data_IF_623831937165
#
_entry.id   IF_623831937165
#
_cell.length_a   1.000
_cell.length_b   1.000
_cell.length_c   1.000
_cell.angle_alpha   90.00
_cell.angle_beta   90.00
_cell.angle_gamma   90.00
#
_symmetry.space_group_name_H-M   'P 1'
#
loop_
_entity.id
_entity.type
_entity.pdbx_description
1 polymer ?
#
# COMPACT_ATOMS: atom_id res chain seq x y z
N UNK A 1 -28.53 -32.45 18.40
CA UNK A 1 -27.80 -33.15 17.19
C UNK A 1 -26.38 -32.51 16.72
N UNK A 2 -25.06 -32.15 17.50
CA UNK A 2 -24.57 -31.13 16.92
C UNK A 2 -23.95 -31.06 15.58
N UNK A 3 -23.76 -30.25 15.13
CA UNK A 3 -24.25 -29.98 13.59
C UNK A 3 -22.49 -29.36 12.84
N UNK A 4 -21.66 -29.81 13.34
CA UNK A 4 -20.31 -30.31 13.30
C UNK A 4 -19.73 -28.72 11.92
N UNK A 5 -20.22 -27.30 12.59
CA UNK A 5 -19.80 -26.48 11.77
C UNK A 5 -19.74 -25.26 12.67
N UNK A 6 -19.57 -24.02 11.81
CA UNK A 6 -19.28 -22.96 12.64
C UNK A 6 -19.91 -21.84 12.20
N UNK A 7 -20.69 -20.69 12.84
CA UNK A 7 -21.18 -19.72 12.44
C UNK A 7 -20.41 -18.56 12.26
N UNK A 8 -20.57 -17.76 10.95
CA UNK A 8 -19.56 -16.35 11.20
C UNK A 8 -21.02 -15.16 10.91
N UNK A 9 -20.60 -14.18 10.52
CA UNK A 9 -21.53 -13.39 10.79
C UNK A 9 -22.37 -13.18 9.58
N UNK A 10 -21.91 -13.95 8.31
CA UNK A 10 -22.99 -13.57 7.13
C UNK A 10 -22.43 -14.91 6.48
N UNK A 11 -21.62 -15.88 6.84
CA UNK A 11 -21.78 -17.20 6.36
C UNK A 11 -21.35 -18.62 7.39
N UNK A 12 -21.75 -19.46 6.82
CA UNK A 12 -21.37 -21.33 7.65
C UNK A 12 -20.08 -21.57 6.97
N UNK A 13 -19.41 -21.76 7.94
CA UNK A 13 -18.20 -22.32 7.67
C UNK A 13 -18.37 -24.19 7.90
N UNK A 14 -17.61 -24.77 6.93
CA UNK A 14 -17.28 -26.90 7.35
C UNK A 14 -16.20 -26.71 7.74
N UNK A 15 -15.52 -26.74 8.77
CA UNK A 15 -14.12 -27.10 9.14
C UNK A 15 -13.90 -28.52 8.78
N UNK A 16 -14.80 -29.46 8.20
CA UNK A 16 -14.11 -30.73 8.02
C UNK A 16 -13.58 -30.12 6.46
N UNK A 17 -13.81 -29.27 5.76
CA UNK A 17 -13.54 -29.67 4.16
C UNK A 17 -13.12 -28.18 4.09
N UNK A 18 -12.84 -26.94 4.97
CA UNK A 18 -12.00 -26.00 5.09
C UNK A 18 -12.55 -24.79 4.38
N UNK A 19 -13.95 -24.57 3.59
CA UNK A 19 -14.84 -23.55 3.05
C UNK A 19 -16.10 -22.82 3.61
N UNK A 20 -16.25 -22.24 3.32
CA UNK A 20 -17.98 -21.55 3.35
C UNK A 20 -18.86 -22.97 2.72
N UNK A 21 -19.70 -22.77 3.03
CA UNK A 21 -20.79 -23.10 2.77
C UNK A 21 -21.94 -22.80 1.49
N UNK A 22 -21.91 -21.01 1.64
CA UNK A 22 -22.49 -20.72 0.90
C UNK A 22 -21.77 -19.45 0.15
N UNK A 23 -21.60 -19.25 -0.81
CA UNK A 23 -20.98 -18.00 -2.46
C UNK A 23 -20.89 -16.69 -1.01
N UNK A 24 -19.55 -15.92 -1.06
CA UNK A 24 -18.81 -15.01 -0.97
C UNK A 24 -19.93 -13.87 -1.55
N UNK A 25 -20.58 -12.84 -0.39
CA UNK A 25 -21.45 -11.66 -0.77
C UNK A 25 -20.49 -10.48 -1.47
N UNK A 26 -19.11 -10.61 -1.36
CA UNK A 26 -18.73 -9.77 -2.13
C UNK A 26 -17.72 -10.56 -3.57
N UNK A 27 -17.75 -11.42 -3.50
CA UNK A 27 -17.61 -12.11 -4.72
C UNK A 27 -17.35 -11.76 -5.96
N UNK A 28 -18.26 -10.58 -6.47
CA UNK A 28 -18.21 -10.04 -7.50
C UNK A 28 -17.33 -8.56 -7.48
N UNK A 29 -16.67 -8.42 -6.09
CA UNK A 29 -15.89 -7.59 -6.04
C UNK A 29 -14.20 -8.36 -6.33
N UNK A 30 -14.26 -9.28 -6.17
CA UNK A 30 -13.07 -10.11 -5.92
C UNK A 30 -12.84 -11.84 -6.72
N UNK A 31 -12.72 -11.24 -8.23
CA UNK A 31 -12.98 -12.11 -9.27
C UNK A 31 -12.63 -12.94 -9.11
N UNK A 32 -10.78 -13.12 -8.81
CA UNK A 32 -10.23 -14.00 -8.91
C UNK A 32 -9.61 -14.71 -7.40
N UNK A 33 -10.86 -14.84 -6.47
CA UNK A 33 -10.73 -15.46 -5.44
C UNK A 33 -11.98 -16.28 -5.13
N UNK A 34 -11.95 -17.66 -4.33
CA UNK A 34 -12.62 -18.54 -4.88
C UNK A 34 -13.58 -18.17 -3.44
N UNK A 35 -14.75 -18.08 -4.44
CA UNK A 35 -15.89 -18.05 -3.69
C UNK A 35 -16.65 -18.60 -2.35
N UNK A 36 -15.86 -19.99 -2.04
CA UNK A 36 -15.91 -20.48 -0.98
C UNK A 36 -15.04 -20.43 -0.26
N UNK A 37 -13.48 -19.70 -0.46
CA UNK A 37 -12.23 -19.74 0.18
C UNK A 37 -12.45 -19.50 1.59
N UNK A 38 -12.39 -20.01 2.49
CA UNK A 38 -11.70 -19.34 4.13
C UNK A 38 -10.38 -19.02 4.27
N UNK A 39 -10.70 -17.95 4.43
CA UNK A 39 -9.36 -16.86 5.28
C UNK A 39 -8.49 -16.89 3.94
N UNK A 40 -8.97 -16.93 2.77
CA UNK A 40 -8.18 -17.34 1.32
C UNK A 40 -7.30 -18.29 1.49
N UNK A 41 -7.43 -19.14 1.91
CA UNK A 41 -6.33 -20.29 2.44
C UNK A 41 -5.32 -20.05 2.55
N UNK A 42 -5.56 -18.96 3.72
CA UNK A 42 -4.10 -18.57 4.13
C UNK A 42 -4.50 -18.65 6.25
N UNK A 43 -4.76 -19.95 5.87
CA UNK A 43 -5.34 -20.11 7.35
C UNK A 43 -4.09 -20.17 8.66
N UNK A 44 -2.76 -20.49 8.54
CA UNK A 44 -1.72 -19.84 9.05
C UNK A 44 -1.14 -18.59 9.88
N UNK A 45 -1.75 -17.38 8.65
CA UNK A 45 -1.20 -16.14 8.79
C UNK A 45 -2.28 -14.85 8.09
N UNK A 46 -3.32 -15.58 8.16
CA UNK A 46 -4.48 -14.65 7.58
C UNK A 46 -6.15 -15.23 8.82
N UNK A 47 -6.68 -13.80 9.20
CA UNK A 47 -7.83 -14.40 10.28
C UNK A 47 -8.93 -14.33 8.77
N UNK A 48 -9.72 -14.55 9.31
CA UNK A 48 -11.08 -15.02 8.35
C UNK A 48 -11.47 -13.61 8.39
N UNK A 49 -11.97 -12.93 7.35
CA UNK A 49 -12.42 -11.30 7.57
C UNK A 49 -13.73 -11.25 6.84
N UNK A 50 -14.28 -12.12 6.57
CA UNK A 50 -15.61 -12.55 5.86
C UNK A 50 -15.99 -11.91 4.60
N UNK A 51 -14.73 -12.54 3.44
CA UNK A 51 -14.50 -12.04 2.40
C UNK A 51 -13.73 -10.54 1.92
N UNK A 52 -13.45 -9.77 2.78
CA UNK A 52 -12.86 -8.92 3.08
C UNK A 52 -11.33 -9.36 2.90
N UNK A 53 -10.62 -9.63 2.57
CA UNK A 53 -9.35 -9.99 2.43
C UNK A 53 -8.69 -9.11 0.94
N UNK A 54 -8.32 -8.69 0.68
CA UNK A 54 -6.78 -8.82 0.89
C UNK A 54 -6.16 -7.71 2.81
N UNK A 55 -7.52 -7.43 3.74
CA UNK A 55 -6.84 -7.00 5.03
C UNK A 55 -6.16 -7.86 5.67
N UNK A 56 -4.35 -7.16 5.56
CA UNK A 56 -3.69 -7.92 6.66
C UNK A 56 -3.22 -7.05 7.25
N UNK A 57 -2.90 -7.54 8.37
CA UNK A 57 -3.18 -6.94 9.96
C UNK A 57 -1.09 -7.21 9.71
N UNK A 58 -0.66 -5.91 10.50
CA UNK A 58 0.53 -5.45 10.68
C UNK A 58 0.95 -5.32 12.09
N UNK A 59 2.08 -5.47 12.60
CA UNK A 59 2.24 -4.71 14.35
C UNK A 59 2.83 -3.65 14.26
N UNK A 60 3.30 -3.01 12.99
CA UNK A 60 3.98 -1.44 13.01
C UNK A 60 3.34 -0.93 11.54
N UNK A 61 3.11 0.05 11.85
CA UNK A 61 3.12 1.02 10.26
C UNK A 61 4.08 0.82 9.22
N UNK A 62 5.35 0.63 9.49
CA UNK A 62 6.31 0.26 8.69
C UNK A 62 6.02 -0.77 8.22
N UNK A 63 5.78 -2.01 8.64
CA UNK A 63 5.21 -3.33 7.93
C UNK A 63 4.21 -3.34 6.98
N UNK A 64 3.18 -2.53 7.30
CA UNK A 64 2.01 -1.95 6.35
C UNK A 64 2.51 -1.25 5.07
N UNK A 65 3.18 -0.03 5.28
CA UNK A 65 4.21 0.44 4.21
C UNK A 65 5.19 -0.10 3.31
N UNK A 66 6.20 -1.23 4.48
CA UNK A 66 6.81 -1.94 3.45
C UNK A 66 6.29 -2.93 2.58
N UNK A 67 4.83 -3.71 3.05
CA UNK A 67 3.72 -4.49 2.24
C UNK A 67 3.69 -3.82 0.85
N UNK A 68 2.64 -2.41 1.38
CA UNK A 68 2.58 -1.81 0.00
C UNK A 68 3.24 -1.37 -1.16
N UNK A 69 4.56 -1.13 -0.76
CA UNK A 69 5.68 -0.45 -1.49
C UNK A 69 5.98 -1.59 -2.22
N UNK A 70 5.64 -2.97 -1.87
CA UNK A 70 6.17 -4.48 -2.19
C UNK A 70 4.94 -4.21 -3.30
N UNK A 71 3.62 -4.67 -3.14
CA UNK A 71 3.04 -4.67 -3.73
C UNK A 71 2.66 -3.97 -5.18
N UNK A 72 2.89 -2.60 -4.80
CA UNK A 72 2.36 -1.24 -5.90
C UNK A 72 3.43 -0.67 -6.17
N UNK A 73 4.62 -0.50 -6.20
CA UNK A 73 5.85 0.20 -6.61
C UNK A 73 5.99 -0.16 -8.00
N UNK A 74 5.75 -1.80 -8.29
CA UNK A 74 6.17 -2.03 -9.40
C UNK A 74 5.16 -1.93 -10.54
N UNK A 75 3.70 -1.94 -10.28
CA UNK A 75 2.50 -1.09 -10.91
C UNK A 75 3.02 0.18 -11.21
N UNK A 76 3.00 1.16 -10.38
CA UNK A 76 3.70 2.67 -10.39
C UNK A 76 4.56 2.98 -10.98
N UNK A 77 5.67 1.98 -11.51
CA UNK A 77 6.26 2.80 -12.25
C UNK A 77 6.19 2.17 -13.93
N UNK A 78 5.34 1.19 -13.89
CA UNK A 78 5.02 0.40 -15.52
C UNK A 78 3.74 1.80 -16.01
N UNK A 79 3.08 1.89 -15.16
CA UNK A 79 2.06 2.91 -15.28
C UNK A 79 2.13 4.60 -15.52
N UNK A 80 3.59 4.95 -14.99
CA UNK A 80 3.95 5.95 -14.52
C UNK A 80 3.52 6.66 -13.81
N UNK A 81 2.40 6.14 -12.96
CA UNK A 81 1.36 7.14 -11.99
C UNK A 81 1.22 6.16 -10.49
N UNK A 82 1.21 7.11 -9.61
CA UNK A 82 1.26 7.40 -8.60
C UNK A 82 0.45 6.63 -7.82
N UNK A 83 0.47 5.77 -6.92
CA UNK A 83 -0.43 4.95 -6.27
C UNK A 83 -0.49 5.30 -4.43
N UNK A 84 -1.55 5.31 -4.19
CA UNK A 84 -1.75 6.02 -2.67
C UNK A 84 -2.99 5.14 -1.53
N UNK A 85 -2.54 5.21 -0.38
CA UNK A 85 -3.01 4.75 0.36
C UNK A 85 -3.10 5.02 2.12
N UNK A 86 -3.98 4.88 2.67
CA UNK A 86 -4.08 5.80 4.13
C UNK A 86 -3.92 4.72 4.99
N UNK A 87 -3.01 4.53 6.06
CA UNK A 87 -2.52 3.70 7.54
C UNK A 87 -3.42 3.51 8.01
N UNK A 88 -3.79 3.37 9.17
CA UNK A 88 -4.45 2.87 9.58
C UNK A 88 -4.47 2.11 10.67
N UNK A 89 -4.72 1.98 12.19
CA UNK A 89 -4.43 1.10 13.01
C UNK A 89 -6.01 0.74 13.71
N UNK A 90 -5.86 -0.25 14.70
CA UNK A 90 -7.07 -0.92 14.94
C UNK A 90 -7.14 -1.07 16.82
N UNK A 91 -7.66 -0.19 17.49
CA UNK A 91 -7.13 -1.66 18.94
C UNK A 91 -8.43 -2.52 18.62
N UNK A 92 -7.75 -3.52 19.39
CA UNK A 92 -8.66 -5.03 19.64
C UNK A 92 -9.42 -4.94 20.78
N UNK A 93 -10.43 -5.65 20.62
CA UNK A 93 -11.27 -5.94 22.10
C UNK A 93 -10.26 -6.66 23.23
N UNK A 94 -9.13 -7.07 23.16
CA UNK A 94 -8.25 -8.19 24.01
C UNK A 94 -7.19 -7.11 24.16
N UNK A 95 -6.94 -6.18 23.78
CA UNK A 95 -5.99 -4.89 24.31
C UNK A 95 -4.80 -5.37 23.06
N UNK A 96 -4.61 -5.60 22.14
CA UNK A 96 -3.55 -5.58 20.94
C UNK A 96 -3.83 -4.44 19.97
N UNK A 97 -3.06 -4.03 19.22
CA UNK A 97 -3.41 -2.97 18.36
C UNK A 97 -2.84 -4.05 16.87
N UNK A 98 -3.55 -3.69 15.94
CA UNK A 98 -2.61 -4.08 14.56
C UNK A 98 -2.60 -2.63 13.16
N UNK A 99 -2.00 -2.58 12.28
CA UNK A 99 -1.81 -1.63 11.61
C UNK A 99 -2.25 -2.05 10.48
N UNK A 100 -3.02 -1.16 9.38
CA UNK A 100 -2.95 -1.89 7.89
C UNK A 100 -3.30 -0.69 6.94
N UNK A 101 -3.58 -1.02 5.72
CA UNK A 101 -3.74 0.32 4.85
C UNK A 101 -4.83 -0.18 4.06
N UNK A 102 -5.90 1.26 3.95
CA UNK A 102 -6.83 0.93 2.18
C UNK A 102 -6.71 0.62 1.19
N UNK A 103 -7.97 0.03 0.47
CA UNK A 103 -7.57 -0.52 -0.78
C UNK A 103 -6.89 0.91 -1.62
N UNK A 104 -5.86 0.92 -2.02
CA UNK A 104 -5.13 2.14 -2.66
C UNK A 104 -5.92 2.69 -3.83
N UNK A 105 -5.66 3.63 -4.40
CA UNK A 105 -5.76 4.98 -5.09
C UNK A 105 -4.81 5.14 -6.15
N UNK A 106 -5.19 5.22 -7.58
CA UNK A 106 -4.21 5.46 -8.48
C UNK A 106 -4.49 6.89 -8.91
N UNK A 107 -3.51 7.83 -8.92
CA UNK A 107 -3.65 9.00 -9.55
C UNK A 107 -2.99 9.29 -10.90
N UNK A 108 -2.30 10.58 -11.00
CA UNK A 108 -1.16 11.30 -12.35
C UNK A 108 0.41 10.83 -11.72
N UNK A 109 1.25 10.74 -12.60
CA UNK A 109 2.32 10.45 -12.81
C UNK A 109 2.82 11.10 -11.38
N UNK A 110 2.43 12.44 -10.92
CA UNK A 110 3.02 13.21 -9.92
C UNK A 110 1.63 14.21 -8.34
N UNK A 111 1.13 12.75 -8.47
CA UNK A 111 0.11 13.25 -7.74
C UNK A 111 -0.92 11.97 -7.29
N UNK A 112 -1.11 11.61 -6.17
CA UNK A 112 -2.13 10.96 -5.82
C UNK A 112 -3.06 11.30 -4.50
N UNK A 113 -4.10 11.37 -4.23
CA UNK A 113 -5.39 11.85 -3.34
C UNK A 113 -5.57 10.82 -2.61
N UNK A 114 -5.05 10.36 -1.39
CA UNK A 114 -5.02 9.25 -0.63
C UNK A 114 -6.58 9.85 0.24
N UNK A 115 -6.96 10.70 -0.04
CA UNK A 115 -8.36 11.29 0.33
C UNK A 115 -9.81 9.98 0.20
N UNK A 116 -9.38 9.78 -1.20
CA UNK A 116 -10.02 8.91 -2.23
C UNK A 116 -10.35 7.44 -1.53
N UNK A 117 -8.86 6.56 -0.70
CA UNK A 117 -8.78 5.74 -0.38
C UNK A 117 -9.78 5.75 0.65
N UNK A 118 -11.00 5.46 1.34
CA UNK A 118 -12.04 5.84 2.22
C UNK A 118 -12.50 4.43 2.52
N UNK A 119 -12.08 3.36 2.44
CA UNK A 119 -12.24 1.90 2.58
C UNK A 119 -12.03 1.12 4.19
N UNK A 120 -11.43 2.28 5.05
CA UNK A 120 -11.02 2.32 6.13
C UNK A 120 -12.16 1.61 7.33
N UNK A 121 -12.05 0.28 8.26
CA UNK A 121 -12.86 -0.38 9.12
C UNK A 121 -13.52 1.34 10.06
N UNK A 122 -14.43 1.05 10.28
CA UNK A 122 -15.42 1.72 11.22
C UNK A 122 -14.28 2.25 12.78
N UNK A 123 -13.91 1.01 13.10
CA UNK A 123 -13.46 1.45 14.35
C UNK A 123 -11.51 1.43 14.33
N UNK A 124 -11.63 2.18 13.07
CA UNK A 124 -10.23 2.20 12.67
C UNK A 124 -9.53 4.04 12.88
N UNK A 125 -7.94 4.06 13.48
CA UNK A 125 -7.89 5.27 13.26
C UNK A 125 -6.49 5.26 12.17
N UNK A 126 -7.14 6.44 11.35
CA UNK A 126 -5.95 6.64 10.63
C UNK A 126 -4.56 6.97 10.91
N UNK A 127 -3.78 6.94 10.55
CA UNK A 127 -2.32 6.97 11.59
C UNK A 127 -1.15 8.07 10.42
N UNK A 128 -1.42 7.60 9.17
CA UNK A 128 -0.57 7.92 8.40
C UNK A 128 -1.52 7.99 7.55
N UNK A 129 0.03 7.78 5.57
CA UNK A 129 -0.19 7.66 4.43
C UNK A 129 0.90 7.01 4.00
N UNK A 130 0.56 5.94 2.76
CA UNK A 130 1.95 5.74 2.06
C UNK A 130 1.47 6.19 0.42
N UNK A 131 2.48 6.54 -0.01
CA UNK A 131 2.35 6.54 -1.79
C UNK A 131 3.29 5.92 -2.53
N UNK A 132 3.33 5.86 -3.55
CA UNK A 132 4.83 5.36 -4.89
C UNK A 132 4.69 6.45 -5.71
N UNK A 133 6.09 6.49 -6.19
CA UNK A 133 6.20 7.36 -7.29
C UNK A 133 6.26 6.90 -8.36
N UNK A 134 5.76 7.57 -9.83
CA UNK A 134 6.13 6.78 -10.90
C UNK A 134 7.47 6.38 -11.40
N UNK A 135 7.48 6.34 -12.63
CA UNK A 135 9.27 6.08 -13.33
C UNK A 135 9.59 7.27 -13.18
N UNK A 136 11.18 7.18 -12.88
CA UNK A 136 12.08 8.28 -12.72
C UNK A 136 12.54 8.91 -13.96
N UNK A 137 12.39 9.79 -14.20
CA UNK A 137 13.10 10.74 -15.02
C UNK A 137 14.50 11.26 -15.01
N UNK A 138 15.40 10.11 -15.55
CA UNK A 138 16.85 10.43 -15.15
C UNK A 138 17.60 12.19 -15.16
N UNK A 139 16.76 13.04 -16.05
CA UNK A 139 16.98 14.13 -16.26
C UNK A 139 16.80 15.05 -14.87
N UNK A 140 16.27 14.68 -14.08
CA UNK A 140 15.66 15.10 -12.45
C UNK A 140 16.53 14.87 -11.39
N UNK A 141 16.97 14.08 -11.83
CA UNK A 141 17.98 13.58 -10.86
C UNK A 141 19.86 13.77 -11.34
N UNK A 142 19.70 14.67 -12.40
CA UNK A 142 20.90 15.31 -12.36
C UNK A 142 21.35 16.53 -11.72
N UNK A 143 22.53 16.34 -11.17
CA UNK A 143 23.11 17.84 -10.38
C UNK A 143 23.78 18.39 -11.70
N UNK A 144 24.26 19.71 -11.57
CA UNK A 144 24.78 20.57 -12.85
C UNK A 144 26.12 20.20 -12.80
N UNK A 145 26.88 19.52 -12.17
CA UNK A 145 28.11 18.47 -13.15
C UNK A 145 27.94 17.45 -13.61
N UNK A 146 26.66 17.17 -14.11
CA UNK A 146 25.89 15.51 -14.43
C UNK A 146 26.12 14.71 -13.45
N UNK A 147 26.37 14.49 -12.39
CA UNK A 147 25.98 13.44 -11.45
C UNK A 147 24.82 13.13 -11.31
N UNK A 148 24.49 11.83 -10.87
CA UNK A 148 23.38 11.34 -10.43
C UNK A 148 22.78 12.01 -8.43
N UNK A 149 22.07 12.34 -8.25
CA UNK A 149 21.67 12.37 -7.22
C UNK A 149 20.16 11.96 -6.74
N UNK A 150 20.42 10.66 -5.84
CA UNK A 150 19.28 9.89 -5.14
C UNK A 150 18.39 10.66 -4.16
N UNK A 151 18.73 11.99 -4.06
CA UNK A 151 18.17 12.39 -3.00
C UNK A 151 17.14 13.94 -3.60
N UNK A 152 17.16 13.63 -4.67
CA UNK A 152 16.12 14.66 -5.48
C UNK A 152 15.34 14.16 -6.97
N UNK A 153 13.77 14.89 -7.02
CA UNK A 153 13.11 14.45 -8.01
C UNK A 153 12.26 12.95 -7.46
N UNK A 154 12.05 12.14 -8.09
CA UNK A 154 10.63 10.68 -7.92
C UNK A 154 11.59 10.24 -6.96
N UNK A 155 12.78 10.25 -6.53
CA UNK A 155 13.56 9.33 -5.43
C UNK A 155 13.76 9.99 -4.45
N UNK A 156 12.95 11.37 -4.09
CA UNK A 156 12.81 11.97 -2.67
C UNK A 156 11.53 12.59 -2.67
N UNK A 157 11.03 12.31 -1.11
CA UNK A 157 9.69 13.20 -0.58
C UNK A 157 9.68 14.39 -0.83
N UNK A 158 8.41 15.14 -0.79
CA UNK A 158 8.47 16.61 -0.87
C UNK A 158 7.05 16.86 -0.34
N UNK A 159 6.65 17.92 0.00
CA UNK A 159 5.65 18.78 1.03
C UNK A 159 4.32 18.30 -0.21
N UNK A 160 4.98 18.68 -1.79
CA UNK A 160 3.86 18.75 -2.50
C UNK A 160 3.06 17.35 -2.99
N UNK A 161 3.64 16.42 -2.70
CA UNK A 161 3.06 15.17 -2.99
C UNK A 161 2.17 14.73 -2.46
N UNK A 162 1.93 15.09 -1.21
CA UNK A 162 0.41 15.18 -0.29
C UNK A 162 -0.59 16.03 -1.32
N UNK A 163 -1.78 15.42 -1.24
CA UNK A 163 -2.94 15.74 -1.20
C UNK A 163 -3.48 17.12 -0.33
N UNK A 164 -4.42 18.01 -0.34
CA UNK A 164 -4.36 19.60 -0.09
C UNK A 164 -5.59 18.43 1.17
N UNK A 165 -6.56 17.78 1.38
CA UNK A 165 -7.04 17.01 2.13
C UNK A 165 -6.51 16.44 2.85
N UNK A 166 -5.13 15.68 2.89
CA UNK A 166 -3.99 15.19 3.63
C UNK A 166 -3.31 16.11 4.29
N UNK A 167 -2.63 16.97 3.69
CA UNK A 167 -2.13 18.27 4.40
C UNK A 167 -3.80 18.78 5.27
N UNK A 168 -4.11 19.16 5.49
CA UNK A 168 -5.27 19.49 6.02
C UNK A 168 -5.57 18.76 7.48
N UNK A 169 -6.03 17.27 6.78
CA UNK A 169 -5.83 15.98 8.01
C UNK A 169 -4.63 16.55 8.59
N UNK A 170 -3.11 16.46 8.51
CA UNK A 170 -2.07 16.38 9.20
C UNK A 170 -2.06 17.54 10.04
N UNK A 171 -2.56 18.69 10.25
CA UNK A 171 -2.65 20.27 10.43
C UNK A 171 -3.04 19.65 11.94
N UNK A 172 -4.56 19.22 11.72
CA UNK A 172 -5.64 19.37 12.53
C UNK A 172 -5.13 17.79 13.25
N UNK A 173 -3.74 16.69 13.42
CA UNK A 173 -3.54 15.73 14.08
C UNK A 173 -1.98 16.10 14.18
N UNK A 174 -1.64 17.32 14.23
CA UNK A 174 -0.27 17.39 14.29
C UNK A 174 0.37 16.85 15.64
N UNK A 175 -0.47 17.58 16.94
CA UNK A 175 -0.24 16.84 18.32
C UNK A 175 0.25 15.72 18.30
N UNK A 176 0.08 14.26 17.71
CA UNK A 176 0.43 12.93 17.61
C UNK A 176 1.67 12.71 16.14
N UNK A 177 2.16 11.56 16.22
CA UNK A 177 3.02 11.22 15.53
C UNK A 177 1.73 10.70 14.33
N UNK A 178 2.56 11.39 12.88
CA UNK A 178 1.95 10.97 11.61
C UNK A 178 2.75 10.35 10.65
N UNK A 179 2.91 9.10 10.19
CA UNK A 179 3.79 8.09 9.58
C UNK A 179 3.20 8.54 8.54
N UNK A 180 4.42 8.97 7.52
CA UNK A 180 4.24 9.60 6.04
C UNK A 180 5.35 8.28 5.28
N UNK A 181 4.48 7.85 4.62
CA UNK A 181 5.78 6.83 3.51
C UNK A 181 5.74 7.18 2.26
N UNK A 182 7.23 7.11 1.11
CA UNK A 182 7.38 6.89 0.20
C UNK A 182 8.14 6.16 -0.48
N UNK A 183 7.57 5.39 -1.26
CA UNK A 183 7.91 4.42 -2.14
C UNK A 183 8.75 4.95 -3.46
N UNK A 184 9.95 4.69 -4.03
CA UNK A 184 10.63 5.47 -5.16
C UNK A 184 10.85 4.68 -6.22
N UNK A 185 11.18 5.04 -7.21
CA UNK A 185 11.27 4.01 -8.67
C UNK A 185 12.70 3.59 -8.38
N UNK A 186 13.61 4.19 -7.97
CA UNK A 186 14.84 3.47 -7.51
C UNK A 186 14.74 2.23 -6.57
N UNK A 187 13.81 1.81 -5.76
CA UNK A 187 13.35 0.50 -4.77
C UNK A 187 13.53 1.36 -3.59
N UNK A 188 13.27 2.63 -2.62
CA UNK A 188 13.59 2.57 -1.69
C UNK A 188 11.94 2.51 -0.83
N UNK A 189 11.94 2.39 0.26
CA UNK A 189 10.86 2.76 1.14
C UNK A 189 11.00 4.28 1.77
N UNK A 190 10.72 5.42 1.98
CA UNK A 190 11.04 6.23 2.72
C UNK A 190 10.31 6.57 4.11
N UNK A 191 10.75 6.96 4.87
CA UNK A 191 9.39 7.63 6.38
C UNK A 191 10.03 8.81 6.29
N UNK A 192 8.99 9.75 6.54
CA UNK A 192 9.33 10.85 7.34
C UNK A 192 7.65 11.09 8.25
N UNK A 193 8.02 11.13 9.62
CA UNK A 193 7.39 11.54 10.74
C UNK A 193 6.79 13.12 11.03
N UNK A 194 5.34 13.63 10.95
CA UNK A 194 4.83 14.54 10.72
C UNK A 194 4.36 14.71 12.42
N UNK A 195 4.80 15.74 12.35
CA UNK A 195 4.15 16.26 14.15
C UNK A 195 4.41 17.71 14.36
N UNK A 196 4.30 18.69 15.34
CA UNK A 196 4.09 19.93 15.84
C UNK A 196 5.61 20.17 15.98
N UNK A 197 6.83 19.12 16.31
CA UNK A 197 8.13 19.78 16.08
C UNK A 197 8.88 19.38 15.24
N UNK A 198 8.40 19.00 13.72
CA UNK A 198 9.01 18.69 12.74
C UNK A 198 8.99 20.02 12.56
N UNK A 199 10.05 20.91 11.81
CA UNK A 199 9.80 21.92 11.46
C UNK A 199 10.14 21.71 9.62
N UNK A 200 11.47 21.05 9.23
CA UNK A 200 11.99 20.54 8.17
C UNK A 200 11.84 19.01 7.70
N UNK A 201 10.73 19.13 7.26
CA UNK A 201 10.73 17.35 7.16
C UNK A 201 11.49 16.24 6.29
N UNK A 202 12.43 17.57 5.37
CA UNK A 202 13.46 16.99 4.54
C UNK A 202 14.41 16.40 5.46
N UNK A 203 14.99 17.05 6.79
CA UNK A 203 15.90 16.77 8.03
C UNK A 203 15.60 15.29 8.54
N UNK A 204 13.79 14.91 8.18
CA UNK A 204 13.80 13.73 9.20
C UNK A 204 13.06 12.80 8.68
N UNK A 205 13.57 12.53 7.18
CA UNK A 205 13.62 11.18 6.11
C UNK A 205 14.24 10.17 6.55
N UNK A 206 14.30 9.13 6.84
CA UNK A 206 14.81 8.21 6.94
C UNK A 206 14.43 6.73 6.03
N UNK A 207 15.54 6.26 5.16
CA UNK A 207 15.75 4.87 4.75
C UNK A 207 14.76 3.87 5.54
N UNK A 208 13.10 2.93 5.26
CA UNK A 208 12.78 2.34 6.07
C UNK A 208 13.43 1.11 5.33
N UNK A 209 13.37 0.63 3.73
CA UNK A 209 13.50 -0.45 2.97
C UNK A 209 14.40 -0.02 1.68
N UNK A 210 14.96 -1.13 1.00
CA UNK A 210 16.20 -0.66 -0.18
C UNK A 210 15.57 -1.90 -0.90
N UNK A 211 14.70 -2.68 -0.17
CA UNK A 211 13.95 -4.41 -0.93
C UNK A 211 12.64 -3.61 -1.70
N UNK A 212 12.63 -3.11 -2.21
CA UNK A 212 11.41 -2.20 -3.01
C UNK A 212 11.42 -2.59 -4.30
N UNK A 213 10.45 -3.58 -5.14
CA UNK A 213 10.76 -2.77 -6.59
C UNK A 213 11.27 -2.16 -7.56
N UNK A 214 11.90 -1.96 -8.18
CA UNK A 214 12.86 -0.92 -8.81
C UNK A 214 13.18 -1.01 -10.21
N UNK A 215 12.72 0.04 -10.78
CA UNK A 215 13.22 0.80 -12.23
C UNK A 215 14.21 0.28 -12.91
N UNK A 216 14.31 -0.59 -13.95
CA UNK A 216 15.72 -1.36 -14.14
C UNK A 216 16.25 -0.33 -15.00
N UNK A 217 15.71 1.12 -15.46
CA UNK A 217 16.31 2.31 -15.70
C UNK A 217 16.66 3.16 -15.21
N UNK A 218 16.59 3.06 -13.90
CA UNK A 218 16.71 4.12 -12.81
C UNK A 218 18.49 4.54 -12.55
N UNK A 219 19.06 5.73 -13.12
CA UNK A 219 20.50 5.29 -13.03
C UNK A 219 20.94 4.94 -11.39
N UNK A 220 19.81 5.68 -10.28
CA UNK A 220 20.71 5.57 -8.84
C UNK A 220 19.83 4.58 -8.28
N UNK A 221 19.52 3.57 -8.63
CA UNK A 221 19.10 1.91 -8.71
C UNK A 221 19.22 1.53 -7.32
N UNK A 222 18.43 0.95 -5.79
CA UNK A 222 18.84 0.55 -4.90
C UNK A 222 19.49 -0.93 -4.87
N UNK A 223 18.52 -1.26 -5.62
CA UNK A 223 18.33 -3.14 -5.79
C UNK A 223 17.95 -3.42 -6.91
N UNK A 224 17.68 -4.59 -6.49
CA UNK A 224 17.89 -5.33 -8.36
C UNK A 224 16.12 -6.04 -8.52
N UNK A 225 15.36 -6.05 -7.48
CA UNK A 225 14.17 -6.28 -7.07
C UNK A 225 13.27 -6.08 -8.67
N UNK A 226 12.80 -6.70 -9.37
CA UNK A 226 12.10 -6.57 -10.22
C UNK A 226 10.31 -5.61 -10.12
N UNK A 227 10.38 -5.09 -11.02
CA UNK A 227 8.67 -3.91 -11.08
C UNK A 227 7.89 -4.77 -12.29
N UNK A 228 8.11 -6.24 -12.50
CA UNK A 228 7.45 -6.94 -12.90
C UNK A 228 6.41 -8.01 -12.62
N UNK A 229 5.50 -7.23 -11.72
CA UNK A 229 4.67 -7.83 -10.70
C UNK A 229 3.09 -7.18 -10.66
N UNK A 230 2.01 -7.44 -10.75
CA UNK A 230 0.85 -7.01 -10.31
C UNK A 230 0.55 -7.40 -8.91
N UNK A 231 -0.02 -6.28 -8.52
CA UNK A 231 -0.73 -6.52 -6.75
C UNK A 231 -2.03 -7.28 -7.36
N UNK A 232 -2.10 -7.95 -5.90
CA UNK A 232 -3.23 -8.77 -5.92
C UNK A 232 -4.42 -8.31 -5.61
N UNK A 233 -4.18 -7.13 -5.27
CA UNK A 233 -5.73 -6.32 -5.75
C UNK A 233 -5.16 -5.06 -6.38
N UNK A 234 -6.01 -4.37 -7.10
CA UNK A 234 -5.86 -3.52 -7.80
C UNK A 234 -6.09 -2.07 -7.56
N UNK A 235 -5.86 -0.91 -7.48
CA UNK A 235 -6.30 0.29 -7.11
C UNK A 235 -7.73 0.25 -7.15
N UNK A 236 -8.72 1.01 -6.31
CA UNK A 236 -10.21 0.77 -6.15
C UNK A 236 -10.85 1.62 -8.19
N UNK A 237 -10.02 2.60 -8.46
CA UNK A 237 -10.15 3.47 -10.08
C UNK A 237 -9.12 2.79 -11.09
N UNK A 238 -8.70 1.81 -11.30
CA UNK A 238 -8.35 1.37 -12.27
C UNK A 238 -8.93 0.35 -12.27
N UNK A 239 -9.15 0.11 -13.87
CA UNK A 239 -10.17 -0.89 -14.05
C UNK A 239 -8.97 -1.89 -15.08
N UNK A 240 -9.34 -2.95 -15.02
CA UNK A 240 -8.82 -4.29 -15.22
C UNK A 240 -7.91 -3.97 -17.35
N UNK A 241 -8.77 -3.43 -17.87
CA UNK A 241 -8.47 -3.37 -19.30
C UNK A 241 -7.71 -1.91 -19.40
N UNK A 242 -7.38 -1.30 -18.75
CA UNK A 242 -6.91 -0.30 -18.43
C UNK A 242 -5.26 0.14 -17.70
N UNK A 243 -5.13 -1.92 -17.67
CA UNK A 243 -3.76 -2.01 -16.67
C UNK A 243 -2.55 -2.59 -18.15
N UNK A 244 -1.39 -1.37 -17.50
CA UNK A 244 -0.63 -1.33 -18.34
C UNK A 244 0.47 -2.79 -18.57
N UNK A 245 0.42 -3.36 -19.74
CA UNK A 245 1.24 -4.41 -20.01
C UNK A 245 2.52 -4.58 -19.46
N UNK A 246 2.16 -5.93 -18.84
CA UNK A 246 4.16 -6.32 -18.47
C UNK A 246 4.65 -6.45 -19.30
N UNK A 247 5.72 -5.99 -20.17
CA UNK A 247 7.06 -5.71 -20.82
C UNK A 247 6.83 -6.99 -20.87
N UNK A 248 7.07 -8.24 -22.17
CA UNK A 248 7.43 -8.87 -22.17
C UNK A 248 8.90 -9.39 -22.69
N UNK A 249 9.45 -9.66 -21.26
CA UNK A 249 10.95 -9.92 -21.50
C UNK A 249 11.41 -10.67 -23.12
N UNK A 250 12.34 -10.38 -23.68
CA UNK A 250 12.68 -11.08 -24.84
C UNK A 250 13.73 -12.16 -24.05
N UNK A 251 13.16 -13.21 -24.81
CA UNK A 251 14.21 -14.70 -24.28
C UNK A 251 15.51 -14.52 -24.59
#
# INVERSE_FOLDING_TARGET
MNLSWDSFKYRNYDYAIGRFMSVDPLAEKYPFWTLYAFSGNRIIDARELEGLEPHKEYKDPREAATNFAKEYNGLSIRADAEIGAQIYMVNTPEGDRYYSYTTPVMGASWFVDTSQSNDMPENAERVGDVHTHGSDSNNELKNEDGTFNETTGDNWPSREDFSQAAKEWFENNRTKEVYMFVSTPNGKLLEFIMNEKVKNYDENVQTVSTDIPSGPRSQTRANNVSPNYSPQVLPQNLEKDDYPEIPEIPQ
#
